data_IF_864767242662
#
_entry.id   IF_864767242662
#
_cell.length_a   1.000
_cell.length_b   1.000
_cell.length_c   1.000
_cell.angle_alpha   90.00
_cell.angle_beta   90.00
_cell.angle_gamma   90.00
#
_symmetry.space_group_name_H-M   'P 1'
#
loop_
_entity.id
_entity.type
_entity.pdbx_description
1 polymer ?
#
# COMPACT_ATOMS: atom_id res chain seq x y z
N UNK A 1 2.32 -12.86 3.68
CA UNK A 1 2.57 -14.29 3.52
C UNK A 1 2.55 -15.50 1.87
N UNK A 2 1.35 -15.14 1.91
CA UNK A 2 1.28 -16.06 0.53
C UNK A 2 1.68 -15.45 -1.01
N UNK A 3 2.37 -14.22 -0.87
CA UNK A 3 3.07 -13.54 -2.30
C UNK A 3 4.30 -13.37 -2.07
N UNK A 4 5.05 -13.76 -2.93
CA UNK A 4 6.31 -13.40 -3.05
C UNK A 4 6.41 -12.37 -4.05
N UNK A 5 6.69 -11.28 -3.01
CA UNK A 5 6.90 -9.83 -3.47
C UNK A 5 8.35 -9.59 -3.99
N UNK A 6 9.45 -10.09 -4.16
CA UNK A 6 10.52 -10.23 -5.21
C UNK A 6 10.20 -10.90 -6.30
N UNK A 7 9.32 -11.89 -6.42
CA UNK A 7 9.18 -12.12 -8.05
C UNK A 7 8.17 -11.48 -8.54
N UNK A 8 7.24 -10.79 -7.98
CA UNK A 8 6.28 -9.83 -8.33
C UNK A 8 7.28 -8.70 -9.12
N UNK A 9 7.97 -8.08 -8.63
CA UNK A 9 8.89 -7.06 -8.31
C UNK A 9 9.78 -7.33 -10.17
N UNK A 10 10.61 -8.66 -9.74
CA UNK A 10 11.26 -9.10 -10.67
C UNK A 10 10.80 -9.59 -12.22
N UNK A 11 9.79 -9.97 -11.98
CA UNK A 11 8.73 -10.86 -13.13
C UNK A 11 8.08 -9.96 -13.43
N UNK A 12 7.10 -9.61 -13.17
CA UNK A 12 5.81 -8.89 -13.74
C UNK A 12 6.25 -6.97 -13.52
N UNK A 13 6.91 -5.86 -12.96
CA UNK A 13 7.14 -5.04 -12.32
C UNK A 13 8.76 -4.92 -13.29
N UNK A 14 9.42 -6.01 -13.65
CA UNK A 14 10.80 -5.56 -14.27
C UNK A 14 11.89 -4.75 -13.37
N UNK A 15 11.74 -4.82 -12.06
CA UNK A 15 12.61 -4.18 -11.25
C UNK A 15 12.40 -2.74 -11.03
N UNK A 16 10.89 -2.09 -11.81
CA UNK A 16 10.59 -1.00 -11.96
C UNK A 16 9.94 -0.61 -10.70
N UNK A 17 10.18 -1.22 -9.53
CA UNK A 17 9.00 -1.04 -8.21
C UNK A 17 9.91 -1.43 -7.30
N UNK A 18 9.88 -0.79 -6.25
CA UNK A 18 10.76 -1.43 -5.04
C UNK A 18 9.59 -2.07 -3.63
N UNK A 19 9.84 -3.51 -3.81
CA UNK A 19 8.91 -4.35 -2.44
C UNK A 19 8.71 -3.62 -1.02
N UNK A 20 7.84 -3.62 -0.65
CA UNK A 20 6.89 -2.84 0.27
C UNK A 20 6.89 -4.02 1.80
N UNK A 21 7.73 -3.26 3.26
CA UNK A 21 7.27 -3.96 4.00
C UNK A 21 6.83 -3.34 5.35
N UNK A 22 6.50 -2.10 5.05
CA UNK A 22 5.34 -1.39 5.58
C UNK A 22 5.05 -0.31 4.51
N UNK A 23 4.06 0.24 5.07
CA UNK A 23 3.32 1.70 4.60
C UNK A 23 3.59 2.55 4.24
N UNK A 24 4.93 3.22 5.14
CA UNK A 24 5.60 4.19 4.48
C UNK A 24 6.68 4.44 3.42
N UNK A 25 6.65 5.25 2.84
CA UNK A 25 8.11 4.51 1.58
C UNK A 25 9.22 4.97 2.05
N UNK A 26 10.60 4.42 1.50
CA UNK A 26 11.40 4.99 1.89
C UNK A 26 11.54 6.60 0.88
N UNK A 27 12.60 7.41 1.95
CA UNK A 27 12.35 8.70 1.91
C UNK A 27 11.73 9.60 2.56
N UNK A 28 10.61 8.92 3.00
CA UNK A 28 9.41 9.68 4.14
C UNK A 28 10.48 9.72 5.34
N UNK A 29 10.07 10.91 6.07
CA UNK A 29 10.07 10.81 7.48
C UNK A 29 9.49 10.12 8.53
N UNK A 30 10.08 9.22 9.04
CA UNK A 30 9.82 8.38 10.27
C UNK A 30 9.75 6.95 9.22
N UNK A 31 9.95 6.60 8.14
CA UNK A 31 10.25 5.53 7.64
C UNK A 31 11.07 4.92 8.30
N UNK A 32 10.88 3.33 8.76
CA UNK A 32 11.75 2.55 9.23
C UNK A 32 12.13 0.78 8.37
N UNK A 33 13.58 1.23 7.95
CA UNK A 33 14.38 0.46 7.59
C UNK A 33 14.18 -0.92 8.24
N UNK A 34 14.13 -0.88 9.05
CA UNK A 34 14.46 -2.35 10.18
C UNK A 34 12.77 -2.77 11.09
N UNK A 35 11.82 -2.32 10.11
CA UNK A 35 10.47 -2.82 10.29
C UNK A 35 10.05 -4.00 9.44
N UNK A 36 9.43 -5.08 10.97
CA UNK A 36 9.27 -6.33 10.28
C UNK A 36 8.42 -6.57 9.14
N UNK A 37 7.95 -7.07 8.17
CA UNK A 37 7.24 -7.37 7.40
C UNK A 37 6.43 -8.78 7.15
N UNK A 38 5.57 -8.50 6.21
CA UNK A 38 4.49 -9.76 6.20
C UNK A 38 5.44 -10.32 5.55
N UNK A 39 6.53 -11.31 5.98
CA UNK A 39 7.81 -12.30 4.97
C UNK A 39 6.88 -13.09 3.74
N UNK A 40 7.55 -13.80 2.95
CA UNK A 40 7.43 -14.60 2.11
C UNK A 40 6.68 -15.82 2.80
N UNK A 41 6.01 -16.42 3.21
CA UNK A 41 6.00 -18.06 4.34
C UNK A 41 4.38 -18.95 3.52
N UNK A 42 4.65 -19.38 2.45
CA UNK A 42 3.10 -20.22 2.30
C UNK A 42 3.07 -21.23 3.58
N UNK A 43 4.01 -21.96 3.95
CA UNK A 43 3.38 -23.33 4.81
C UNK A 43 2.77 -21.98 6.26
N UNK A 44 3.43 -21.18 6.21
CA UNK A 44 3.04 -20.31 7.88
C UNK A 44 1.56 -19.78 7.40
N UNK A 45 1.25 -19.64 5.89
CA UNK A 45 0.44 -18.94 5.85
C UNK A 45 -1.42 -19.42 5.47
N UNK A 46 -0.45 -20.96 5.63
CA UNK A 46 -1.64 -22.42 5.39
C UNK A 46 -2.09 -22.65 6.59
N UNK A 47 -0.91 -22.32 7.68
CA UNK A 47 -0.75 -23.17 9.20
C UNK A 47 -2.12 -21.93 9.86
N UNK A 48 -1.58 -20.55 9.63
CA UNK A 48 -2.64 -19.54 9.98
C UNK A 48 -4.12 -19.38 8.92
N UNK A 49 -4.41 -20.06 8.37
CA UNK A 49 -6.01 -20.58 7.94
C UNK A 49 -6.36 -21.50 8.24
N UNK A 50 -5.70 -22.62 8.61
CA UNK A 50 -6.35 -23.92 9.43
C UNK A 50 -6.42 -23.39 10.85
N UNK A 51 -5.43 -22.50 11.65
CA UNK A 51 -5.41 -22.01 13.15
C UNK A 51 -6.89 -20.91 13.09
N UNK A 52 -7.23 -20.78 11.75
CA UNK A 52 -8.12 -19.84 12.20
C UNK A 52 -9.76 -20.15 12.69
N UNK A 53 -10.42 -19.29 12.29
CA UNK A 53 -12.00 -19.65 12.36
C UNK A 53 -12.33 -20.73 10.91
N UNK A 54 -11.87 -20.57 10.36
CA UNK A 54 -12.16 -21.20 8.75
C UNK A 54 -11.59 -22.56 8.77
N UNK A 55 -10.45 -22.74 8.91
CA UNK A 55 -9.93 -23.97 9.06
C UNK A 55 -9.41 -24.63 8.08
N UNK A 56 -10.13 -24.65 7.40
CA UNK A 56 -9.52 -24.74 5.48
C UNK A 56 -9.97 -23.89 4.48
N UNK A 57 -9.50 -23.31 3.74
CA UNK A 57 -9.62 -22.47 2.34
C UNK A 57 -10.35 -22.61 2.06
N UNK A 58 -11.62 -24.30 1.90
CA UNK A 58 -12.67 -24.43 1.29
C UNK A 58 -13.99 -23.54 2.16
N UNK A 59 -13.65 -23.35 3.54
CA UNK A 59 -14.54 -22.62 4.42
C UNK A 59 -14.60 -20.76 4.35
N UNK A 60 -13.32 -20.48 3.44
CA UNK A 60 -13.47 -19.08 3.39
C UNK A 60 -14.35 -18.53 2.91
N UNK A 61 -15.15 -17.34 3.26
CA UNK A 61 -16.57 -16.67 2.25
C UNK A 61 -15.63 -16.56 1.12
N UNK A 62 -17.04 -16.43 -0.11
CA UNK A 62 -16.33 -15.63 -0.98
C UNK A 62 -15.30 -14.37 -0.98
N UNK A 63 -13.93 -14.06 -1.92
CA UNK A 63 -13.81 -12.64 -1.51
C UNK A 63 -13.32 -12.22 -2.74
N UNK A 64 -14.59 -10.90 -2.34
CA UNK A 64 -14.06 -10.09 -4.08
C UNK A 64 -13.04 -9.09 -3.81
N UNK A 65 -12.21 -8.36 -4.52
CA UNK A 65 -11.25 -7.42 -4.76
C UNK A 65 -12.32 -6.47 -5.34
N UNK A 66 -12.24 -5.36 -5.31
CA UNK A 66 -12.81 -4.43 -5.54
C UNK A 66 -11.47 -3.35 -6.47
N UNK A 67 -10.87 -3.18 -7.70
CA UNK A 67 -10.08 -2.14 -7.98
C UNK A 67 -10.70 -1.18 -9.06
N UNK A 68 -9.59 -0.14 -8.89
CA UNK A 68 -9.91 0.84 -10.10
C UNK A 68 -9.67 0.27 -11.43
N UNK A 69 -10.41 0.38 -12.95
CA UNK A 69 -10.06 1.07 -14.22
C UNK A 69 -11.19 0.80 -15.13
N UNK A 70 -10.92 0.47 -16.34
CA UNK A 70 -12.04 0.39 -17.72
C UNK A 70 -11.55 -1.13 -18.24
N UNK A 71 -12.52 -1.00 -18.79
CA UNK A 71 -12.94 -2.54 -20.12
C UNK A 71 -12.60 -3.61 -19.35
N UNK A 72 -12.73 -3.80 -17.97
CA UNK A 72 -12.32 -5.37 -17.69
C UNK A 72 -10.91 -5.22 -17.15
N UNK A 73 -10.06 -4.91 -17.46
CA UNK A 73 -8.82 -5.11 -17.63
C UNK A 73 -8.28 -5.11 -16.07
N UNK A 74 -7.72 -6.04 -15.02
CA UNK A 74 -7.07 -5.85 -14.72
C UNK A 74 -5.45 -5.53 -14.42
N UNK A 75 -5.19 -4.68 -13.44
CA UNK A 75 -3.79 -4.66 -13.51
C UNK A 75 -3.23 -6.17 -13.51
N UNK A 76 -1.73 -5.82 -13.85
CA UNK A 76 -1.07 -7.17 -13.86
C UNK A 76 -0.24 -7.56 -12.51
N UNK A 77 -0.05 -6.60 -11.71
CA UNK A 77 -0.20 -6.95 -10.23
C UNK A 77 -0.55 -7.49 -9.53
N UNK A 78 -2.13 -7.36 -10.22
CA UNK A 78 -3.41 -7.43 -9.06
C UNK A 78 -3.44 -9.15 -9.78
N UNK A 79 -3.18 -9.40 -10.93
CA UNK A 79 -3.91 -10.70 -11.58
C UNK A 79 -2.26 -11.43 -11.29
N UNK A 80 -1.08 -11.12 -10.82
CA UNK A 80 -0.31 -12.09 -10.57
C UNK A 80 -0.40 -12.41 -8.81
N UNK A 81 -1.10 -11.91 -8.21
CA UNK A 81 -1.63 -11.70 -6.62
C UNK A 81 -2.21 -12.62 -6.92
N UNK A 82 -3.45 -12.16 -7.26
CA UNK A 82 -4.47 -13.57 -7.53
C UNK A 82 -4.34 -14.95 -8.23
N UNK A 83 -3.01 -15.26 -8.74
CA UNK A 83 -2.14 -16.53 -9.41
C UNK A 83 -1.76 -16.84 -7.99
N UNK A 84 -1.05 -16.13 -7.73
CA UNK A 84 -0.19 -16.59 -6.05
C UNK A 84 -1.19 -16.94 -4.79
N UNK A 85 -1.81 -16.10 -4.97
CA UNK A 85 -2.94 -17.05 -3.68
C UNK A 85 -3.88 -18.17 -4.62
N UNK A 86 -3.98 -18.31 -5.45
CA UNK A 86 -4.59 -19.86 -5.70
C UNK A 86 -3.35 -20.88 -6.14
N UNK A 87 -2.37 -20.39 -6.60
CA UNK A 87 -1.14 -21.49 -6.82
C UNK A 87 -0.79 -21.91 -5.47
N UNK A 88 -0.53 -21.04 -4.41
CA UNK A 88 0.07 -21.04 -3.37
C UNK A 88 -0.89 -21.70 -2.15
N UNK A 89 -2.28 -21.15 -2.23
CA UNK A 89 -3.19 -21.52 -1.26
C UNK A 89 -4.23 -22.35 -1.57
N UNK A 90 -4.98 -22.18 -3.28
CA UNK A 90 -5.90 -22.91 -3.31
C UNK A 90 -6.93 -21.41 -3.25
N UNK A 91 -6.78 -20.33 -2.59
CA UNK A 91 -7.98 -19.50 -2.97
C UNK A 91 -7.85 -19.24 -4.27
N UNK A 92 -9.63 -18.74 -4.75
CA UNK A 92 -10.65 -17.94 -5.66
C UNK A 92 -10.57 -16.70 -5.22
N UNK A 93 -10.60 -16.00 -5.43
CA UNK A 93 -11.04 -14.63 -5.56
C UNK A 93 -11.66 -14.24 -7.05
N UNK A 94 -12.89 -13.02 -6.67
CA UNK A 94 -13.25 -12.51 -7.72
C UNK A 94 -12.93 -11.06 -8.10
N UNK A 95 -12.94 -10.27 -9.00
CA UNK A 95 -12.58 -9.13 -9.08
C UNK A 95 -13.51 -8.43 -9.94
N UNK A 96 -14.16 -6.85 -8.96
CA UNK A 96 -14.89 -5.98 -9.32
C UNK A 96 -14.12 -4.91 -9.90
N UNK A 97 -14.57 -4.80 -11.07
CA UNK A 97 -13.25 -3.33 -11.83
C UNK A 97 -14.65 -2.50 -11.60
N UNK A 98 -14.41 -1.01 -11.09
CA UNK A 98 -15.25 0.22 -11.45
C UNK A 98 -14.78 1.27 -11.76
N UNK A 99 -15.44 2.04 -12.48
CA UNK A 99 -14.64 3.26 -13.08
C UNK A 99 -14.29 4.20 -11.94
N UNK A 100 -13.65 4.76 -12.04
CA UNK A 100 -12.73 6.04 -10.74
C UNK A 100 -13.61 6.70 -10.53
N UNK A 101 -14.46 7.17 -10.92
CA UNK A 101 -15.85 8.52 -10.39
C UNK A 101 -16.84 7.19 -9.41
N UNK A 102 -16.87 5.68 -9.66
CA UNK A 102 -17.97 5.41 -9.23
C UNK A 102 -17.12 4.39 -7.58
N UNK A 103 -15.54 4.49 -7.91
CA UNK A 103 -14.67 3.20 -7.52
C UNK A 103 -14.75 3.97 -5.75
N UNK A 104 -14.29 5.18 -5.67
CA UNK A 104 -14.05 5.57 -3.87
C UNK A 104 -15.36 5.22 -3.18
N UNK A 105 -16.62 5.96 -4.17
CA UNK A 105 -17.69 5.94 -3.45
C UNK A 105 -17.89 4.22 -2.97
N UNK A 106 -17.95 3.53 -3.71
CA UNK A 106 -18.01 2.03 -3.50
C UNK A 106 -17.25 1.78 -2.21
N UNK A 107 -16.22 2.18 -2.44
CA UNK A 107 -14.93 2.30 -1.03
C UNK A 107 -15.74 2.14 0.17
N UNK A 108 -16.71 3.37 0.15
CA UNK A 108 -17.04 4.13 1.28
C UNK A 108 -18.67 3.72 1.74
N UNK A 109 -19.23 3.19 0.71
CA UNK A 109 -20.85 3.10 0.93
C UNK A 109 -21.38 1.04 0.93
N UNK A 110 -20.46 0.57 -0.03
CA UNK A 110 -21.11 -0.50 -0.82
C UNK A 110 -20.01 -2.27 -0.46
N UNK A 111 -18.54 -1.14 -0.13
CA UNK A 111 -17.71 -2.19 0.47
C UNK A 111 -17.89 -4.03 -0.28
N UNK A 112 -16.93 -4.50 -0.99
CA UNK A 112 -16.57 -5.82 -0.57
C UNK A 112 -15.62 -6.23 0.05
N UNK A 113 -15.19 -7.32 -0.07
CA UNK A 113 -14.20 -8.11 1.09
C UNK A 113 -13.08 -7.37 1.46
N UNK A 114 -12.66 -7.13 0.03
CA UNK A 114 -11.13 -6.71 -0.46
C UNK A 114 -10.70 -5.55 -1.21
N UNK A 115 -10.39 -4.57 -1.24
CA UNK A 115 -9.81 -3.27 -2.11
C UNK A 115 -8.17 -3.65 -2.76
N UNK A 116 -8.36 -2.47 -3.88
CA UNK A 116 -6.63 -2.93 -4.31
C UNK A 116 -6.59 -1.42 -4.52
N UNK A 117 -5.42 -0.67 -3.80
CA UNK A 117 -5.94 1.09 -4.31
C UNK A 117 -4.05 1.23 -3.74
N UNK A 118 -3.59 2.09 -4.73
CA UNK A 118 -2.20 2.91 -3.63
C UNK A 118 -2.41 3.84 -3.00
N UNK A 119 -1.91 4.63 -2.21
CA UNK A 119 -1.85 5.99 -2.12
C UNK A 119 -0.25 6.95 -2.29
N UNK A 120 -0.65 8.23 -2.45
CA UNK A 120 0.22 9.02 -2.55
C UNK A 120 0.39 10.24 -1.68
N UNK A 121 1.76 10.53 -0.89
CA UNK A 121 1.25 11.51 0.14
C UNK A 121 1.40 13.02 -0.57
N UNK A 122 0.44 13.72 0.07
CA UNK A 122 0.17 14.87 -0.16
C UNK A 122 1.01 15.97 0.75
N UNK A 123 1.73 15.78 1.38
CA UNK A 123 2.87 16.27 2.09
C UNK A 123 3.72 15.32 2.88
N UNK A 124 4.89 15.68 2.82
CA UNK A 124 5.99 14.76 3.39
C UNK A 124 5.99 14.33 5.19
N UNK A 125 5.02 13.90 5.30
CA UNK A 125 4.71 13.66 6.72
C UNK A 125 3.66 11.64 6.99
N UNK A 126 4.83 10.77 8.32
CA UNK A 126 3.97 9.70 8.51
C UNK A 126 2.21 10.29 8.83
N UNK A 127 1.76 11.00 9.39
CA UNK A 127 0.44 11.10 9.29
C UNK A 127 -0.19 10.96 8.20
N UNK A 128 -0.14 11.68 7.28
CA UNK A 128 -0.83 11.62 5.49
C UNK A 128 -0.74 10.41 5.37
N UNK A 129 -0.13 9.26 5.69
CA UNK A 129 -0.56 7.89 5.71
C UNK A 129 -0.89 7.00 6.69
N UNK A 130 -0.52 7.56 7.82
CA UNK A 130 -0.98 6.49 9.61
C UNK A 130 -2.35 7.16 9.32
N UNK A 131 -2.54 8.42 9.93
CA UNK A 131 -3.60 8.42 10.62
C UNK A 131 -4.37 8.67 9.67
N UNK A 132 -4.49 9.24 8.25
CA UNK A 132 -5.53 8.91 7.22
C UNK A 132 -6.39 8.10 6.50
N UNK A 133 -5.27 7.02 6.67
CA UNK A 133 -5.86 5.77 5.85
C UNK A 133 -6.11 4.46 7.52
N UNK A 134 -5.21 4.50 8.62
CA UNK A 134 -5.87 3.45 9.90
C UNK A 134 -6.46 4.35 10.70
N UNK A 135 -6.51 5.39 11.22
CA UNK A 135 -7.34 6.10 12.62
C UNK A 135 -8.61 5.43 12.25
N UNK A 136 -9.27 5.31 13.86
CA UNK A 136 -10.43 5.03 13.92
C UNK A 136 -11.06 6.19 13.12
N UNK A 137 -12.32 5.99 12.30
CA UNK A 137 -12.97 6.96 12.41
C UNK A 137 -12.69 7.97 10.93
N UNK A 138 -11.22 7.70 10.81
CA UNK A 138 -11.10 8.72 9.41
C UNK A 138 -11.93 8.49 7.71
N UNK A 139 -11.69 9.69 7.09
CA UNK A 139 -12.67 9.18 5.98
C UNK A 139 -12.02 8.26 4.83
N UNK A 140 -10.42 8.00 5.09
CA UNK A 140 -10.22 7.76 4.14
C UNK A 140 -9.38 5.69 4.33
N UNK A 141 -9.95 5.46 5.68
CA UNK A 141 -10.35 4.45 6.43
C UNK A 141 -11.31 3.55 5.67
N UNK A 142 -10.99 2.95 4.30
CA UNK A 142 -11.72 2.71 3.78
C UNK A 142 -11.88 0.87 4.38
N UNK A 143 -11.23 0.40 4.76
CA UNK A 143 -10.64 -0.86 5.56
C UNK A 143 -12.02 -0.83 7.00
N UNK A 144 -12.11 0.32 7.10
CA UNK A 144 -12.68 0.02 8.40
C UNK A 144 -11.88 -0.28 9.80
N UNK A 145 -10.62 -0.06 9.64
CA UNK A 145 -9.51 -0.28 10.58
C UNK A 145 -10.06 0.18 12.03
N UNK A 146 -9.91 -0.46 13.14
CA UNK A 146 -10.36 -0.06 14.57
C UNK A 146 -9.17 -0.62 15.29
N UNK A 147 -8.28 0.58 15.95
CA UNK A 147 -7.44 -0.69 17.54
C UNK A 147 -7.04 0.63 17.92
N UNK A 148 -7.86 0.84 19.57
CA UNK A 148 -7.40 1.78 20.64
C UNK A 148 -6.31 2.09 21.01
N UNK A 149 -5.07 1.10 20.67
CA UNK A 149 -3.76 1.45 20.83
C UNK A 149 -3.14 2.00 20.21
N UNK A 150 -3.51 1.26 18.52
CA UNK A 150 -2.86 2.70 17.06
C UNK A 150 -3.68 4.06 17.42
N UNK A 151 -5.15 4.02 17.46
CA UNK A 151 -5.58 5.39 17.29
C UNK A 151 -5.03 5.91 18.69
N UNK A 152 -4.39 6.05 19.72
CA UNK A 152 -3.42 6.59 21.15
C UNK A 152 -2.52 6.61 20.44
N UNK A 153 -1.46 6.04 19.59
CA UNK A 153 -0.09 6.20 19.26
C UNK A 153 -0.43 7.65 18.15
N UNK A 154 -0.98 7.04 17.42
CA UNK A 154 -1.45 8.20 16.05
C UNK A 154 -1.98 9.42 16.75
N UNK A 155 -2.39 9.69 17.90
CA UNK A 155 -2.77 10.49 18.87
C UNK A 155 -1.41 11.22 19.39
N UNK A 156 -0.95 10.00 19.90
CA UNK A 156 -0.20 10.96 20.64
C UNK A 156 1.43 11.32 19.67
N UNK A 157 1.26 10.88 18.51
CA UNK A 157 2.64 10.61 17.68
C UNK A 157 2.11 12.67 16.89
N UNK A 158 1.02 12.53 16.65
CA UNK A 158 0.41 14.00 16.28
C UNK A 158 0.63 15.47 16.93
N UNK A 159 0.57 15.05 18.44
CA UNK A 159 0.20 16.04 19.33
C UNK A 159 1.73 16.69 19.92
N UNK A 160 2.51 15.14 19.74
CA UNK A 160 4.17 15.66 20.20
C UNK A 160 4.81 16.29 19.58
N UNK A 161 5.41 17.55 20.42
CA UNK A 161 6.40 18.84 19.94
C UNK A 161 7.74 17.97 20.17
N UNK A 162 8.40 16.84 20.00
CA UNK A 162 9.49 16.86 20.14
C UNK A 162 9.20 15.88 18.58
N UNK A 163 10.09 16.68 17.79
CA UNK A 163 9.70 15.96 16.31
C UNK A 163 10.31 14.79 16.18
N UNK A 164 11.84 14.08 17.05
CA UNK A 164 12.02 12.76 16.70
C UNK A 164 11.14 11.90 17.69
N UNK A 165 10.44 12.10 18.81
CA UNK A 165 9.50 11.15 19.40
C UNK A 165 8.45 11.18 18.88
N UNK A 166 8.09 12.43 17.95
CA UNK A 166 6.83 11.89 17.25
C UNK A 166 7.66 10.63 15.84
N UNK A 167 8.23 11.28 15.22
CA UNK A 167 8.57 10.11 14.27
C UNK A 167 8.94 8.35 15.15
N UNK A 168 9.22 8.22 16.34
CA UNK A 168 9.43 6.98 16.83
C UNK A 168 7.97 6.41 17.09
N UNK A 169 6.98 7.02 17.45
CA UNK A 169 5.56 6.61 17.86
C UNK A 169 4.82 6.66 16.42
N UNK A 170 5.22 7.36 15.24
CA UNK A 170 4.67 6.63 14.18
C UNK A 170 5.05 5.36 13.74
N UNK A 171 6.80 4.84 14.34
CA UNK A 171 6.84 3.67 13.67
C UNK A 171 6.31 2.56 14.40
N UNK A 172 6.19 3.28 15.73
CA UNK A 172 5.42 2.06 16.86
C UNK A 172 3.93 1.58 15.84
N UNK A 173 3.59 2.77 15.34
CA UNK A 173 2.21 2.62 14.88
C UNK A 173 2.45 1.86 13.72
N UNK A 174 2.95 2.43 12.69
CA UNK A 174 3.67 1.25 11.83
C UNK A 174 3.69 -0.16 11.87
N UNK A 175 4.27 -0.63 12.68
CA UNK A 175 4.91 -1.90 13.42
C UNK A 175 3.54 -2.59 13.61
N UNK A 176 2.72 -2.03 14.30
CA UNK A 176 1.67 -2.41 14.90
C UNK A 176 0.63 -2.95 13.19
N UNK A 177 0.33 -1.74 13.05
CA UNK A 177 -0.73 -1.95 11.75
C UNK A 177 -0.05 -3.48 10.80
N UNK A 178 1.37 -3.36 10.53
CA UNK A 178 1.78 -3.98 9.66
C UNK A 178 1.36 -5.71 10.49
N UNK A 179 1.97 -5.91 12.03
CA UNK A 179 1.87 -6.93 12.71
C UNK A 179 0.23 -7.15 12.22
N UNK A 180 -0.82 -6.75 12.85
CA UNK A 180 -2.38 -6.88 12.32
C UNK A 180 -2.99 -7.37 11.01
N UNK A 181 -1.58 -6.91 10.09
CA UNK A 181 -2.19 -6.98 8.71
C UNK A 181 -3.27 -6.13 8.13
N UNK A 182 -3.39 -4.75 8.91
CA UNK A 182 -4.07 -3.79 8.74
C UNK A 182 -4.38 -3.60 7.09
N UNK A 183 -3.43 -3.59 5.85
CA UNK A 183 -3.57 -3.73 5.05
C UNK A 183 -2.17 -4.57 4.54
N UNK A 184 -2.21 -5.00 3.29
CA UNK A 184 -0.92 -6.02 2.84
C UNK A 184 -0.11 -5.12 2.36
N UNK A 185 1.51 -4.45 2.60
CA UNK A 185 2.05 -3.40 1.88
C UNK A 185 2.74 -4.49 0.62
N UNK A 186 2.84 -4.00 -0.77
CA UNK A 186 2.85 -4.36 -2.08
C UNK A 186 4.17 -3.98 -2.73
N UNK A 187 4.15 -2.92 -3.07
CA UNK A 187 5.61 -2.11 -3.64
C UNK A 187 5.35 -0.60 -3.29
N UNK A 188 7.13 0.20 -3.53
CA UNK A 188 6.85 1.58 -4.09
C UNK A 188 6.70 1.58 -5.09
N UNK A 189 6.20 2.89 -5.76
CA UNK A 189 6.41 3.12 -6.99
C UNK A 189 7.86 3.61 -7.26
N UNK A 190 8.58 3.63 -8.25
CA UNK A 190 9.88 4.72 -8.75
C UNK A 190 9.27 5.42 -9.82
N UNK A 191 9.55 6.82 -9.96
CA UNK A 191 9.73 7.36 -11.24
C UNK A 191 11.15 7.33 -12.11
N UNK A 192 10.49 6.77 -13.36
CA UNK A 192 11.74 6.27 -14.36
C UNK A 192 11.13 7.39 -15.69
N UNK A 193 12.08 8.62 -15.90
CA UNK A 193 11.69 9.76 -16.55
C UNK A 193 12.83 10.10 -17.42
N UNK A 194 12.49 10.00 -18.90
CA UNK A 194 13.66 10.60 -19.85
C UNK A 194 13.87 11.82 -20.13
N UNK A 195 14.50 12.36 -20.02
CA UNK A 195 14.38 13.85 -20.26
C UNK A 195 15.12 14.10 -21.38
N UNK A 196 14.91 14.81 -21.97
CA UNK A 196 15.93 15.02 -23.79
C UNK A 196 16.90 16.25 -23.09
N UNK A 197 17.93 16.12 -23.33
CA UNK A 197 19.41 16.78 -23.31
C UNK A 197 19.30 18.14 -23.12
N UNK A 198 18.23 18.48 -24.24
CA UNK A 198 18.39 19.91 -24.45
C UNK A 198 17.04 20.91 -23.50
N UNK A 199 16.48 19.87 -22.29
CA UNK A 199 15.84 20.63 -21.48
C UNK A 199 16.77 20.11 -20.25
N UNK A 200 16.61 22.05 -19.86
CA UNK A 200 17.65 22.03 -18.66
C UNK A 200 16.61 22.44 -17.27
N UNK A 201 17.08 22.30 -15.71
CA UNK A 201 16.31 22.61 -14.93
C UNK A 201 14.82 21.52 -14.24
N UNK A 202 14.58 20.67 -15.01
CA UNK A 202 14.11 19.27 -14.65
C UNK A 202 15.06 18.78 -13.59
N UNK A 203 13.96 18.88 -12.43
CA UNK A 203 14.03 18.35 -11.18
C UNK A 203 12.44 17.66 -10.82
N UNK A 204 12.56 16.66 -10.02
CA UNK A 204 10.84 15.84 -9.46
C UNK A 204 11.20 16.42 -7.75
N UNK A 205 10.28 16.85 -7.13
CA UNK A 205 10.44 16.95 -6.22
C UNK A 205 10.43 15.68 -4.97
N UNK A 206 10.89 15.34 -4.17
CA UNK A 206 10.68 14.07 -3.24
C UNK A 206 8.96 13.46 -3.77
N UNK A 207 8.38 13.98 -3.98
CA UNK A 207 6.71 13.72 -4.21
C UNK A 207 5.94 13.92 -5.38
N UNK A 208 7.16 13.38 -6.36
CA UNK A 208 7.35 13.66 -7.84
C UNK A 208 6.50 14.56 -8.38
N UNK A 209 6.47 15.89 -8.22
CA UNK A 209 6.43 16.63 -8.88
C UNK A 209 7.31 17.56 -9.57
N UNK A 210 7.18 17.74 -10.77
CA UNK A 210 7.83 18.38 -11.45
C UNK A 210 7.46 20.23 -11.33
N UNK A 211 8.97 21.14 -10.94
CA UNK A 211 8.75 22.71 -10.87
C UNK A 211 8.95 23.17 -12.24
N UNK A 212 8.09 23.08 -13.25
CA UNK A 212 8.15 23.50 -14.81
C UNK A 212 8.49 25.16 -14.72
N UNK A 213 8.55 26.06 -13.69
CA UNK A 213 9.41 26.98 -13.60
C UNK A 213 10.78 27.51 -13.86
N UNK A 214 11.33 26.26 -13.27
CA UNK A 214 12.90 26.39 -13.28
C UNK A 214 13.12 25.64 -14.70
N UNK A 215 12.35 25.17 -15.77
CA UNK A 215 12.68 24.45 -16.83
C UNK A 215 12.59 25.06 -18.02
N UNK A 216 13.64 24.69 -18.41
CA UNK A 216 13.99 25.48 -20.05
C UNK A 216 14.47 24.59 -20.73
N UNK A 217 13.90 25.04 -22.33
CA UNK A 217 14.25 24.56 -23.43
C UNK A 217 15.63 25.42 -23.92
N UNK A 218 16.53 24.36 -24.15
CA UNK A 218 17.69 25.15 -24.91
C UNK A 218 17.85 24.61 -26.51
N UNK A 219 17.92 24.78 -27.37
CA UNK A 219 17.64 24.25 -28.72
C UNK A 219 18.83 24.84 -29.44
N UNK A 220 19.77 24.29 -29.84
CA UNK A 220 21.25 24.86 -30.68
C UNK A 220 19.79 25.39 -32.42
#
# INVERSE_FOLDING_TARGET
QAIDKDKLVSLVFRGMVQPADGILPPGMPGFNEDLAGLNYDVTEARELIQASKYGDVSNLPPITITTMGWGGLISQGLEAIISEWRNNLGVEVKVRQLEPERFLYHLRQEKDEMFYIGWVADYPHPQNFLDILFQSGADNNYGEYSHPEIDALLEMAGVEPDSNLSMVLYQQAEQKLVEDAACLPLWFGKNHILVKPYVKGYNLSPQGLVMLNSVSIERD
#
